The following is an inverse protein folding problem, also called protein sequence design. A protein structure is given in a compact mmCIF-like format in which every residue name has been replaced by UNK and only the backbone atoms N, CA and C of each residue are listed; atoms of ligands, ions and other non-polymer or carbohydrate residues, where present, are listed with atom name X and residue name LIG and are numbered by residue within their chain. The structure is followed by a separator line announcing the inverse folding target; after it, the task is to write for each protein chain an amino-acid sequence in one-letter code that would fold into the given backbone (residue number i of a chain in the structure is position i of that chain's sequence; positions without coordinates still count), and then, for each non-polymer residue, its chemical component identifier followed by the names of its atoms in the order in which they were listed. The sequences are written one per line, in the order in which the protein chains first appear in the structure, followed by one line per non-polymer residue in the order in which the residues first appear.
data_IF_568676556121
#
_entry.id   IF_568676556121
#
_cell.length_a   1.000
_cell.length_b   1.000
_cell.length_c   1.000
_cell.angle_alpha   90.00
_cell.angle_beta   90.00
_cell.angle_gamma   90.00
#
_symmetry.space_group_name_H-M   'P 1'
#
loop_
_entity.id
_entity.type
_entity.pdbx_description
1 polymer ?
#
# COMPACT_ATOMS: atom_id res chain seq x y z
N UNK A 1 -42.97 -0.89 25.36
CA UNK A 1 -41.89 -0.07 25.17
C UNK A 1 -41.08 -1.39 24.66
N UNK A 2 -41.39 -1.86 22.82
CA UNK A 2 -40.31 -2.87 22.32
C UNK A 2 -39.23 -2.38 21.44
N UNK A 3 -38.06 -3.18 21.70
CA UNK A 3 -36.93 -2.99 21.61
C UNK A 3 -36.98 -3.02 19.89
N UNK A 4 -36.51 -2.21 18.55
CA UNK A 4 -35.86 -2.26 17.81
C UNK A 4 -34.76 -3.19 17.31
N UNK A 5 -34.56 -4.31 17.02
CA UNK A 5 -33.21 -5.13 17.06
C UNK A 5 -32.90 -4.93 15.30
N UNK A 6 -32.25 -4.14 15.73
CA UNK A 6 -31.75 -4.22 14.41
C UNK A 6 -30.76 -4.97 13.76
N UNK A 7 -30.93 -6.06 12.79
CA UNK A 7 -30.50 -7.07 12.04
C UNK A 7 -29.16 -6.58 11.92
N UNK A 8 -27.80 -7.05 11.73
CA UNK A 8 -26.66 -6.80 11.74
C UNK A 8 -26.68 -7.91 9.88
N UNK A 9 -26.26 -6.56 9.29
CA UNK A 9 -26.33 -7.51 8.02
C UNK A 9 -25.16 -7.98 7.53
N UNK A 10 -25.22 -9.51 7.28
CA UNK A 10 -24.31 -10.45 7.39
C UNK A 10 -23.83 -9.99 5.91
N UNK A 11 -22.41 -10.61 5.93
CA UNK A 11 -21.54 -10.71 4.74
C UNK A 11 -21.52 -11.30 3.37
N UNK A 12 -22.94 -12.39 3.78
CA UNK A 12 -23.08 -12.87 2.72
C UNK A 12 -24.57 -11.97 1.74
N UNK A 13 -24.81 -11.47 2.62
CA UNK A 13 -26.33 -9.90 1.57
C UNK A 13 -25.28 -8.88 0.93
N UNK A 14 -24.42 -8.81 1.59
CA UNK A 14 -23.35 -8.04 0.86
C UNK A 14 -22.93 -8.28 -0.71
N UNK A 15 -22.10 -9.86 -0.05
CA UNK A 15 -21.73 -10.23 -1.71
C UNK A 15 -22.90 -10.58 -2.77
N UNK A 16 -24.45 -10.43 -3.03
CA UNK A 16 -25.17 -10.20 -3.35
C UNK A 16 -25.26 -9.25 -4.30
N UNK A 17 -25.22 -8.07 -3.70
CA UNK A 17 -25.38 -6.75 -4.46
C UNK A 17 -24.04 -6.16 -5.63
N UNK A 18 -22.94 -6.91 -5.13
CA UNK A 18 -22.19 -6.58 -5.81
C UNK A 18 -22.13 -7.41 -7.51
N UNK A 19 -23.09 -8.27 -7.44
CA UNK A 19 -22.98 -9.44 -8.22
C UNK A 19 -23.84 -8.39 -9.97
N UNK A 20 -24.55 -7.38 -9.50
CA UNK A 20 -25.64 -7.19 -10.42
C UNK A 20 -25.25 -5.56 -11.07
N UNK A 21 -23.69 -5.55 -11.00
CA UNK A 21 -23.07 -4.06 -11.47
C UNK A 21 -22.37 -4.58 -12.53
N UNK A 22 -22.64 -5.59 -12.83
CA UNK A 22 -21.78 -5.95 -14.66
C UNK A 22 -22.34 -6.39 -15.63
N UNK A 23 -22.80 -5.53 -15.98
CA UNK A 23 -24.49 -6.15 -17.49
C UNK A 23 -24.90 -4.17 -18.43
N UNK A 24 -23.98 -4.37 -18.96
CA UNK A 24 -24.21 -3.34 -20.32
C UNK A 24 -23.35 -2.52 -20.52
N UNK A 25 -22.03 -2.57 -21.63
CA UNK A 25 -21.99 -1.56 -22.35
C UNK A 25 -20.82 -2.02 -23.77
N UNK A 26 -21.62 -2.56 -24.58
CA UNK A 26 -21.13 -3.13 -25.29
C UNK A 26 -21.40 -2.06 -26.51
N UNK A 27 -20.62 -0.36 -26.59
CA UNK A 27 -20.27 0.09 -27.84
C UNK A 27 -19.35 0.67 -28.58
N UNK A 28 -19.00 0.14 -30.01
CA UNK A 28 -17.87 0.15 -30.26
C UNK A 28 -18.66 1.93 -31.41
N UNK A 29 -18.32 2.97 -31.40
CA UNK A 29 -18.40 4.02 -31.96
C UNK A 29 -17.57 4.68 -32.24
N UNK A 30 -17.02 4.56 -33.57
CA UNK A 30 -15.22 5.41 -34.15
C UNK A 30 -16.46 6.44 -34.47
N UNK A 31 -16.14 7.98 -33.73
CA UNK A 31 -16.37 9.48 -33.95
C UNK A 31 -15.56 10.01 -34.68
N UNK A 32 -15.31 10.04 -35.65
CA UNK A 32 -14.00 10.85 -36.32
C UNK A 32 -14.16 12.46 -36.07
N UNK A 33 -14.18 13.04 -35.18
CA UNK A 33 -14.53 14.50 -35.19
C UNK A 33 -13.19 15.19 -36.16
N UNK A 34 -13.84 15.72 -36.86
CA UNK A 34 -13.00 16.79 -37.71
C UNK A 34 -12.21 17.96 -37.05
N UNK A 35 -10.91 18.36 -37.20
CA UNK A 35 -10.31 19.80 -36.62
C UNK A 35 -11.00 20.78 -37.21
N UNK A 36 -10.54 21.63 -36.13
CA UNK A 36 -10.25 22.57 -36.99
C UNK A 36 -9.13 23.26 -36.87
N UNK A 37 -8.23 23.28 -37.75
CA UNK A 37 -6.92 24.10 -38.35
C UNK A 37 -6.12 25.08 -36.85
N UNK A 38 -4.86 24.76 -35.60
CA UNK A 38 -4.65 25.69 -34.97
C UNK A 38 -2.87 25.53 -35.95
N UNK A 39 -2.65 26.47 -36.70
CA UNK A 39 -1.55 26.96 -37.29
C UNK A 39 -0.35 27.12 -36.30
N UNK A 40 0.67 26.18 -35.75
CA UNK A 40 1.92 26.46 -35.86
C UNK A 40 2.17 27.05 -34.34
N UNK A 41 3.06 26.30 -33.14
CA UNK A 41 3.33 26.57 -32.29
C UNK A 41 4.54 25.51 -31.27
N UNK A 42 5.30 24.82 -31.47
CA UNK A 42 6.41 24.41 -30.58
C UNK A 42 6.23 22.87 -30.62
N UNK A 43 7.01 21.73 -31.16
CA UNK A 43 7.45 21.02 -30.71
C UNK A 43 7.70 20.99 -29.35
N UNK A 44 7.01 21.07 -28.12
CA UNK A 44 7.34 20.65 -27.26
C UNK A 44 7.52 19.13 -27.17
N UNK A 45 9.48 19.09 -27.14
CA UNK A 45 10.07 17.95 -26.70
C UNK A 45 9.03 18.07 -25.35
N UNK A 46 8.74 16.39 -25.38
CA UNK A 46 7.97 15.69 -23.68
C UNK A 46 9.57 15.60 -23.26
N UNK A 47 10.29 16.15 -22.44
CA UNK A 47 11.44 15.72 -21.53
C UNK A 47 10.99 14.70 -20.88
N UNK A 48 10.93 13.23 -21.45
CA UNK A 48 11.29 11.92 -20.54
C UNK A 48 11.66 12.67 -19.04
N UNK A 49 11.26 12.69 -18.27
CA UNK A 49 11.65 12.49 -16.59
C UNK A 49 13.21 11.74 -16.46
N UNK A 50 14.25 11.95 -16.79
CA UNK A 50 15.70 10.80 -16.76
C UNK A 50 15.33 10.45 -15.37
N UNK A 51 15.55 9.10 -15.71
CA UNK A 51 15.15 8.27 -15.05
C UNK A 51 16.38 7.92 -14.08
N UNK A 52 16.62 8.57 -12.73
CA UNK A 52 17.24 8.46 -11.67
C UNK A 52 17.23 7.41 -11.38
N UNK A 53 18.29 6.88 -11.42
CA UNK A 53 18.40 5.46 -10.76
C UNK A 53 17.94 5.63 -9.21
N UNK A 54 17.49 4.83 -8.57
CA UNK A 54 17.07 4.37 -7.52
C UNK A 54 18.28 4.49 -6.55
N UNK A 55 18.40 5.97 -5.13
CA UNK A 55 19.36 6.35 -4.34
C UNK A 55 19.96 4.42 -3.59
N UNK A 56 21.36 4.40 -3.76
CA UNK A 56 21.98 3.53 -2.54
C UNK A 56 21.19 3.34 -1.64
N UNK A 57 21.48 1.75 -1.21
CA UNK A 57 20.13 1.41 0.21
C UNK A 57 21.52 2.01 1.30
N UNK A 58 20.98 2.81 2.38
CA UNK A 58 21.96 3.47 3.31
C UNK A 58 22.64 2.17 4.46
N UNK A 59 24.01 2.60 4.95
CA UNK A 59 25.10 1.74 5.34
C UNK A 59 24.00 0.45 6.13
N UNK A 60 23.16 1.28 7.04
CA UNK A 60 22.35 0.25 8.43
C UNK A 60 21.38 -0.64 7.63
N UNK A 61 20.84 -0.27 6.17
CA UNK A 61 19.81 -1.55 5.43
C UNK A 61 21.18 -2.40 4.96
N UNK A 62 22.37 -2.20 4.60
CA UNK A 62 22.84 -2.94 4.14
C UNK A 62 23.47 -4.26 5.10
N UNK A 63 23.56 -3.60 6.74
CA UNK A 63 24.07 -4.05 7.47
C UNK A 63 22.83 -5.41 8.33
N UNK A 64 21.60 -4.80 7.84
CA UNK A 64 20.45 -5.62 8.40
C UNK A 64 20.04 -6.45 7.44
N UNK A 65 20.55 -6.36 6.42
CA UNK A 65 20.51 -7.60 4.83
C UNK A 65 21.97 -8.70 5.19
N UNK A 66 22.49 -8.38 5.23
CA UNK A 66 23.94 -8.80 5.94
C UNK A 66 23.23 -10.13 6.69
N UNK A 67 22.40 -9.93 8.10
CA UNK A 67 21.89 -10.57 9.17
C UNK A 67 20.77 -11.97 8.20
N UNK A 68 20.33 -10.83 7.49
CA UNK A 68 18.93 -11.89 6.38
C UNK A 68 19.68 -12.81 5.45
N UNK A 69 20.88 -12.57 4.97
CA UNK A 69 21.87 -13.60 4.35
C UNK A 69 21.97 -14.38 4.85
N UNK A 70 23.06 -14.13 6.47
CA UNK A 70 23.20 -15.29 7.30
C UNK A 70 22.32 -16.29 7.62
N UNK A 71 20.82 -15.78 7.90
CA UNK A 71 19.57 -16.88 7.90
C UNK A 71 19.04 -17.44 6.81
N UNK A 72 18.99 -16.92 6.06
CA UNK A 72 17.97 -17.04 4.65
C UNK A 72 18.64 -16.84 3.45
N UNK A 73 19.98 -16.63 3.32
CA UNK A 73 20.79 -16.85 1.82
C UNK A 73 20.88 -18.01 1.29
N UNK A 74 20.64 -19.38 1.88
CA UNK A 74 20.69 -20.40 0.87
C UNK A 74 19.06 -20.22 0.03
N UNK A 75 17.91 -20.14 1.13
CA UNK A 75 16.70 -19.68 0.52
C UNK A 75 16.32 -18.55 -0.56
N UNK A 76 17.35 -17.24 -0.61
CA UNK A 76 16.82 -16.19 -1.34
C UNK A 76 18.15 -16.25 -2.41
N UNK A 77 17.34 -15.32 -3.68
CA UNK A 77 18.44 -14.98 -4.87
C UNK A 77 18.63 -13.57 -4.53
N UNK A 78 19.50 -13.35 -5.78
CA UNK A 78 20.33 -11.99 -5.33
C UNK A 78 18.99 -10.75 -5.89
N UNK A 79 18.04 -10.90 -6.30
CA UNK A 79 16.82 -10.21 -6.77
C UNK A 79 16.13 -9.89 -5.43
N UNK A 80 16.09 -10.89 -4.45
CA UNK A 80 15.33 -11.08 -3.49
C UNK A 80 16.04 -10.17 -2.68
N UNK A 81 17.45 -10.54 -2.66
CA UNK A 81 17.90 -9.97 -1.40
C UNK A 81 18.18 -8.42 -1.43
N UNK A 82 18.41 -8.11 -2.80
CA UNK A 82 18.11 -6.28 -3.99
C UNK A 82 16.89 -5.89 -3.21
N UNK A 83 15.78 -6.95 -3.13
CA UNK A 83 14.25 -5.93 -3.03
C UNK A 83 14.01 -6.20 -1.14
N UNK A 84 14.72 -7.00 -0.34
CA UNK A 84 14.88 -6.79 0.70
C UNK A 84 15.48 -5.68 1.43
N UNK A 85 16.60 -5.82 0.82
CA UNK A 85 17.39 -4.05 1.17
C UNK A 85 16.94 -3.08 0.76
N UNK A 86 16.01 -2.75 -0.40
CA UNK A 86 15.28 -1.81 -0.60
C UNK A 86 14.26 -1.50 0.65
N UNK A 87 13.40 -2.76 1.17
CA UNK A 87 12.55 -2.66 1.88
C UNK A 87 12.86 -2.32 3.24
N UNK A 88 13.96 -2.77 3.95
CA UNK A 88 14.72 -2.42 4.98
C UNK A 88 14.84 -1.00 4.71
N UNK A 89 15.39 -0.19 4.32
CA UNK A 89 15.72 0.81 3.99
C UNK A 89 14.75 1.93 3.93
N UNK A 90 13.68 1.58 2.77
CA UNK A 90 12.21 2.18 3.58
C UNK A 90 11.64 1.86 4.48
N UNK A 91 11.70 0.61 5.40
CA UNK A 91 11.39 0.79 6.72
C UNK A 91 12.20 1.57 7.82
N UNK A 92 12.86 1.62 7.86
CA UNK A 92 14.66 2.28 8.54
C UNK A 92 13.86 3.99 8.30
N UNK A 93 13.79 4.20 7.27
CA UNK A 93 13.41 5.74 7.04
C UNK A 93 11.72 5.99 7.94
N UNK A 94 10.81 4.99 7.55
CA UNK A 94 9.53 4.92 7.85
C UNK A 94 10.02 4.89 9.46
N UNK A 95 10.43 4.21 9.99
CA UNK A 95 10.74 4.17 11.63
C UNK A 95 11.01 5.12 12.13
N UNK A 96 12.57 6.13 11.76
CA UNK A 96 13.25 7.32 11.60
C UNK A 96 11.82 8.44 11.53
N UNK A 97 11.23 8.74 10.74
CA UNK A 97 9.64 9.61 11.35
C UNK A 97 8.75 9.49 12.31
N UNK A 98 8.48 8.19 12.57
CA UNK A 98 7.95 7.64 13.81
C UNK A 98 8.41 7.74 14.85
N UNK A 99 10.03 7.86 15.27
CA UNK A 99 10.72 8.46 16.23
C UNK A 99 10.85 9.57 16.74
N UNK A 100 10.20 10.55 15.36
CA UNK A 100 10.39 11.88 15.80
C UNK A 100 8.95 12.56 17.00
N UNK A 101 7.84 11.20 16.90
CA UNK A 101 6.15 11.79 17.67
C UNK A 101 7.40 11.59 18.94
N UNK A 102 6.61 12.65 19.99
CA UNK A 102 7.20 12.65 21.26
C UNK A 102 5.94 11.71 21.93
N UNK A 103 6.47 11.22 22.72
CA UNK A 103 5.72 9.80 23.82
C UNK A 103 6.29 10.16 24.75
N UNK A 104 5.27 10.37 25.54
CA UNK A 104 5.38 9.81 27.25
C UNK A 104 5.23 8.59 27.52
N UNK A 105 5.71 8.30 28.99
CA UNK A 105 5.94 7.21 29.65
C UNK A 105 4.57 6.34 29.97
N UNK A 106 3.77 7.62 30.01
CA UNK A 106 2.41 7.25 30.61
C UNK A 106 1.24 6.84 28.83
N UNK A 107 1.99 7.16 27.61
CA UNK A 107 0.76 6.80 26.21
C UNK A 107 1.01 5.10 26.36
N UNK A 108 0.01 4.56 26.59
CA UNK A 108 -0.42 3.48 26.36
C UNK A 108 -0.24 3.07 25.08
N UNK A 109 -0.06 1.63 24.61
CA UNK A 109 -0.13 0.89 22.89
C UNK A 109 -1.41 0.58 22.86
N UNK A 110 -1.99 1.01 21.68
CA UNK A 110 -3.13 1.11 20.88
C UNK A 110 -4.07 0.22 21.12
N UNK A 111 -3.14 -1.20 21.41
CA UNK A 111 -4.13 -2.31 21.98
C UNK A 111 -3.25 -2.76 23.25
N UNK A 112 -4.00 -3.03 24.15
CA UNK A 112 -3.69 -3.72 26.03
C UNK A 112 -4.62 -5.02 25.83
N UNK A 113 -3.27 -6.00 25.97
CA UNK A 113 -4.27 -7.55 26.13
C UNK A 113 -4.78 -8.03 27.62
N UNK A 114 -5.88 -8.02 27.29
CA UNK A 114 -6.69 -8.31 28.20
C UNK A 114 -6.87 -9.85 28.43
N UNK A 115 -6.41 -10.46 29.26
CA UNK A 115 -6.70 -11.50 30.00
C UNK A 115 -8.01 -12.19 30.12
N UNK A 116 -9.13 -13.04 28.95
CA UNK A 116 -10.38 -13.49 29.41
C UNK A 116 -10.49 -14.41 30.32
N UNK A 117 -11.16 -14.33 31.45
CA UNK A 117 -11.66 -14.66 32.48
C UNK A 117 -13.55 -14.66 32.38
N UNK A 118 -13.46 -16.35 31.80
CA UNK A 118 -14.75 -16.89 31.62
C UNK A 118 -15.68 -16.49 33.07
N UNK A 119 -15.56 -15.36 34.00
CA UNK A 119 -16.27 -15.31 34.87
C UNK A 119 -17.47 -14.42 34.55
N UNK A 120 -18.97 -15.06 34.92
CA UNK A 120 -19.98 -14.03 35.17
C UNK A 120 -21.03 -13.46 33.53
N UNK A 121 -21.77 -14.50 33.19
CA UNK A 121 -23.20 -13.59 32.21
C UNK A 121 -24.03 -13.90 33.59
#
# INVERSE_FOLDING_TARGET
MGYLGKTPLSRRDFGRVAATAAGLSLVPSLILVAAPDQKSGGAEQETKPASQAPPAPSPEAQALAEIVKLRYGPRLDDAAMKEITRSLDGGLKSAAALRKVPLDNTEEPAFIFRAWRGDHA
#
